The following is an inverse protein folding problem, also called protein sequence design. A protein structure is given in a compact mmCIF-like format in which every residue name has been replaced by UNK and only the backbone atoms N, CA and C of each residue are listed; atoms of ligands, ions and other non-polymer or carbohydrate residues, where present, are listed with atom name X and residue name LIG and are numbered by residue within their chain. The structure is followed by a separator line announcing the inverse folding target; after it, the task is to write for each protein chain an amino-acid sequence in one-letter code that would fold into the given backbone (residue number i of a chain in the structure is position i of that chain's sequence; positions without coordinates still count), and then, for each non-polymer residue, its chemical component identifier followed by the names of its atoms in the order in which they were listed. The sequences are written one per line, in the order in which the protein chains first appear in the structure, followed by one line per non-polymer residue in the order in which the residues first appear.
data_IF_770782785278
#
_entry.id   IF_770782785278
#
_cell.length_a   1.000
_cell.length_b   1.000
_cell.length_c   1.000
_cell.angle_alpha   90.00
_cell.angle_beta   90.00
_cell.angle_gamma   90.00
#
_symmetry.space_group_name_H-M   'P 1'
#
loop_
_entity.id
_entity.type
_entity.pdbx_description
1 polymer ?
#
# COMPACT_ATOMS: atom_id res chain seq x y z
N UNK A 1 46.77 26.68 45.00
CA UNK A 1 46.54 26.11 44.28
C UNK A 1 45.32 25.98 43.80
N UNK A 2 44.61 25.79 42.29
CA UNK A 2 45.60 25.47 41.45
C UNK A 2 45.63 26.20 40.17
N UNK A 3 46.74 25.80 39.47
CA UNK A 3 47.61 26.50 37.93
C UNK A 3 47.70 25.90 37.01
N UNK A 4 47.52 25.92 36.05
CA UNK A 4 47.74 24.97 34.60
C UNK A 4 46.36 25.55 33.87
N UNK A 5 46.03 25.97 32.38
CA UNK A 5 46.47 26.70 31.37
C UNK A 5 46.47 25.45 30.48
N UNK A 6 46.00 25.32 29.11
CA UNK A 6 46.57 26.36 28.09
C UNK A 6 45.74 26.55 27.01
N UNK A 7 46.32 27.96 25.58
CA UNK A 7 45.11 28.08 24.75
C UNK A 7 45.47 26.96 23.61
N UNK A 8 44.99 27.72 22.42
CA UNK A 8 45.01 27.14 21.09
C UNK A 8 44.21 26.03 20.27
N UNK A 9 43.71 25.83 19.05
CA UNK A 9 43.84 27.04 17.80
C UNK A 9 42.67 25.91 16.78
N UNK A 10 41.56 27.00 16.25
CA UNK A 10 41.44 26.86 14.88
C UNK A 10 41.64 25.96 13.92
N UNK A 11 40.54 26.17 13.12
CA UNK A 11 40.40 25.99 11.57
C UNK A 11 40.78 24.37 11.25
N UNK A 12 39.73 23.58 10.14
CA UNK A 12 39.94 23.15 9.03
C UNK A 12 38.49 23.37 8.54
N UNK A 13 38.48 24.41 6.95
CA UNK A 13 37.22 24.35 6.61
C UNK A 13 37.97 23.32 5.29
N UNK A 14 37.14 22.40 4.87
CA UNK A 14 37.29 22.22 3.35
C UNK A 14 35.90 21.84 2.66
N UNK A 15 36.15 23.03 1.81
CA UNK A 15 35.25 22.85 0.63
C UNK A 15 35.54 21.81 -0.55
N UNK A 16 34.00 21.37 -0.95
CA UNK A 16 34.49 20.64 -2.44
C UNK A 16 33.32 20.73 -3.24
N UNK A 17 33.88 21.73 -3.78
CA UNK A 17 33.51 22.37 -4.64
C UNK A 17 33.35 21.28 -6.12
N UNK A 18 32.76 20.65 -6.77
CA UNK A 18 32.13 19.66 -7.75
C UNK A 18 31.21 20.84 -8.96
N UNK A 19 31.43 20.63 -9.87
CA UNK A 19 31.01 21.94 -11.36
C UNK A 19 31.40 20.57 -12.18
N UNK A 20 29.86 21.40 -12.65
CA UNK A 20 29.88 20.39 -14.42
C UNK A 20 29.04 19.13 -14.22
N UNK A 21 27.78 18.98 -14.75
CA UNK A 21 26.89 19.83 -15.51
C UNK A 21 25.37 18.84 -16.07
N UNK A 22 24.66 19.93 -16.51
CA UNK A 22 23.42 19.12 -16.72
C UNK A 22 23.40 19.83 -18.41
N UNK A 23 22.33 19.31 -18.74
CA UNK A 23 21.16 20.08 -18.41
C UNK A 23 19.54 19.15 -19.47
N UNK A 24 18.82 19.29 -17.59
CA UNK A 24 17.56 18.72 -17.74
C UNK A 24 16.79 19.01 -16.78
N UNK A 25 16.27 20.15 -15.70
CA UNK A 25 15.31 20.66 -15.25
C UNK A 25 14.44 19.92 -13.98
N UNK A 26 15.63 20.16 -13.32
CA UNK A 26 14.70 20.05 -11.43
C UNK A 26 14.38 21.61 -11.52
N UNK A 27 13.12 21.57 -10.98
CA UNK A 27 12.63 23.07 -10.33
C UNK A 27 13.68 23.90 -9.49
N UNK A 28 14.28 25.30 -9.94
CA UNK A 28 14.82 25.85 -9.13
C UNK A 28 14.38 26.14 -7.46
N UNK A 29 14.44 25.69 -7.05
CA UNK A 29 13.85 26.28 -5.37
C UNK A 29 14.11 27.74 -5.13
N UNK A 30 13.31 28.56 -5.47
CA UNK A 30 14.22 30.39 -5.30
C UNK A 30 14.59 30.44 -4.08
N UNK A 31 15.47 30.99 -4.23
CA UNK A 31 16.63 31.39 -3.29
C UNK A 31 15.83 32.04 -2.08
N UNK A 32 14.48 33.07 -1.78
CA UNK A 32 13.34 33.97 -1.11
C UNK A 32 13.08 32.58 -0.17
N UNK A 33 12.71 31.37 -0.90
CA UNK A 33 12.27 30.21 0.15
C UNK A 33 13.70 30.09 1.09
N UNK A 34 14.30 29.56 0.74
CA UNK A 34 15.55 29.09 1.41
C UNK A 34 15.98 30.17 2.27
N UNK A 35 15.86 32.04 2.09
CA UNK A 35 16.69 32.60 3.03
C UNK A 35 15.04 33.11 4.07
N UNK A 36 13.43 32.76 3.60
CA UNK A 36 13.11 32.56 4.38
C UNK A 36 12.87 31.13 5.54
N UNK A 37 13.36 30.03 5.38
CA UNK A 37 13.33 28.93 6.29
C UNK A 37 14.77 29.47 7.35
N UNK A 38 15.86 29.97 6.95
CA UNK A 38 17.41 30.41 7.32
C UNK A 38 16.66 31.92 8.53
N UNK A 39 16.27 32.54 8.12
CA UNK A 39 15.76 33.63 9.00
C UNK A 39 14.91 33.44 10.41
N UNK A 40 14.51 32.26 10.16
CA UNK A 40 13.56 31.40 11.38
C UNK A 40 14.52 31.15 12.74
N UNK A 41 15.72 30.88 12.31
CA UNK A 41 16.65 30.14 13.15
C UNK A 41 17.24 31.28 14.55
N UNK A 42 16.84 32.72 14.43
CA UNK A 42 17.29 33.44 15.15
C UNK A 42 16.39 34.01 16.40
N UNK A 43 15.42 33.41 16.56
CA UNK A 43 14.29 33.31 17.88
C UNK A 43 14.16 32.11 18.42
N UNK A 44 14.85 32.58 19.36
CA UNK A 44 14.90 31.29 20.55
C UNK A 44 14.29 30.25 20.17
N UNK A 45 14.96 29.17 21.12
CA UNK A 45 14.57 28.00 21.53
C UNK A 45 13.75 27.87 22.59
N UNK A 46 12.42 28.72 22.51
CA UNK A 46 11.05 28.85 23.76
C UNK A 46 11.07 27.43 24.02
N UNK A 47 11.73 27.03 25.16
CA UNK A 47 12.01 25.77 25.88
C UNK A 47 10.18 24.83 25.56
N UNK A 48 9.87 23.98 24.32
CA UNK A 48 8.93 23.31 24.29
C UNK A 48 8.07 22.36 25.19
N UNK A 49 8.98 22.50 25.99
CA UNK A 49 8.95 21.75 27.44
C UNK A 49 7.90 22.65 28.59
N UNK A 50 6.64 22.49 28.72
CA UNK A 50 5.21 22.73 28.95
C UNK A 50 4.11 23.30 28.30
N UNK A 51 3.93 23.24 27.24
CA UNK A 51 3.23 23.79 26.07
C UNK A 51 2.07 22.79 25.64
N UNK A 52 3.15 21.51 25.53
CA UNK A 52 2.09 20.17 25.81
C UNK A 52 1.76 19.58 27.07
N UNK A 53 0.76 19.87 27.06
CA UNK A 53 0.35 18.94 28.85
C UNK A 53 -0.75 18.21 28.55
N UNK A 54 -0.16 17.05 29.22
CA UNK A 54 -1.51 16.09 29.53
C UNK A 54 -2.68 16.30 29.35
N UNK A 55 -3.49 17.06 30.26
CA UNK A 55 -4.97 17.95 30.13
C UNK A 55 -5.12 18.43 28.72
N UNK A 56 -4.60 19.19 27.94
CA UNK A 56 -4.15 19.36 26.26
C UNK A 56 -4.60 18.32 25.64
N UNK A 57 -3.95 17.61 25.55
CA UNK A 57 -3.85 16.09 24.94
C UNK A 57 -5.11 15.39 24.71
N UNK A 58 -5.13 15.11 26.30
CA UNK A 58 -6.65 14.25 26.80
C UNK A 58 -7.76 15.28 26.29
N UNK A 59 -8.07 16.36 26.35
CA UNK A 59 -9.47 17.46 25.97
C UNK A 59 -8.91 16.43 23.97
N UNK A 60 -8.21 16.45 23.64
CA UNK A 60 -8.73 16.25 22.17
C UNK A 60 -9.19 15.04 21.69
N UNK A 61 -8.09 14.07 22.65
CA UNK A 61 -8.44 13.01 22.55
C UNK A 61 -10.01 12.57 22.55
N UNK A 62 -10.38 12.96 23.95
CA UNK A 62 -12.05 12.91 24.08
C UNK A 62 -12.81 13.14 23.06
N UNK A 63 -12.48 14.43 22.57
CA UNK A 63 -13.31 15.12 21.79
C UNK A 63 -13.07 14.26 20.70
N UNK A 64 -11.91 14.01 19.73
CA UNK A 64 -12.21 13.34 18.78
C UNK A 64 -12.62 11.65 18.89
N UNK A 65 -12.90 10.70 19.94
CA UNK A 65 -12.69 9.39 20.39
C UNK A 65 -14.87 9.98 21.20
N UNK A 66 -14.68 10.74 20.85
CA UNK A 66 -16.47 10.81 21.68
C UNK A 66 -17.49 10.29 20.73
N UNK A 67 -18.80 9.88 21.49
CA UNK A 67 -19.68 9.10 20.01
C UNK A 67 -20.42 10.51 19.48
N UNK A 68 -20.01 11.43 20.01
CA UNK A 68 -20.42 12.88 18.76
C UNK A 68 -19.28 12.97 17.55
N UNK A 69 -18.66 12.06 17.14
CA UNK A 69 -17.44 12.34 16.49
C UNK A 69 -17.99 10.97 15.17
N UNK A 70 -17.93 9.92 15.85
CA UNK A 70 -18.86 8.92 14.99
C UNK A 70 -17.80 7.55 14.57
N UNK A 71 -15.99 8.54 14.57
CA UNK A 71 -14.98 8.24 13.85
C UNK A 71 -14.94 9.14 12.72
N UNK A 72 -13.86 9.10 11.93
CA UNK A 72 -12.81 9.52 10.96
C UNK A 72 -12.84 9.33 9.79
N UNK A 73 -13.42 8.35 9.00
CA UNK A 73 -13.56 8.05 7.78
C UNK A 73 -14.11 9.10 6.66
N UNK A 74 -13.53 8.98 5.44
CA UNK A 74 -13.56 9.89 4.58
C UNK A 74 -14.90 10.08 4.25
N UNK A 75 -15.65 11.15 3.47
CA UNK A 75 -16.89 11.28 3.26
C UNK A 75 -18.00 11.08 3.96
N UNK A 76 -18.14 10.75 5.32
CA UNK A 76 -18.60 10.48 6.56
C UNK A 76 -18.82 11.72 7.28
N UNK A 77 -20.11 11.74 7.87
CA UNK A 77 -20.38 12.85 8.75
C UNK A 77 -19.52 13.20 10.06
N UNK A 78 -18.86 12.12 10.17
CA UNK A 78 -17.92 11.95 11.68
C UNK A 78 -16.41 12.58 10.99
N UNK A 79 -16.32 12.13 9.75
CA UNK A 79 -15.25 12.58 8.99
C UNK A 79 -15.07 13.79 9.14
N UNK A 80 -16.11 14.84 8.40
CA UNK A 80 -16.30 16.26 8.32
C UNK A 80 -16.38 17.04 9.89
N UNK A 81 -16.90 16.43 10.62
CA UNK A 81 -17.03 17.12 12.22
C UNK A 81 -15.60 16.96 12.25
N UNK A 82 -14.71 16.19 12.72
CA UNK A 82 -13.16 15.76 12.68
C UNK A 82 -12.50 16.69 12.18
N UNK A 83 -12.58 17.24 10.73
CA UNK A 83 -11.61 17.97 9.77
C UNK A 83 -12.05 18.98 10.27
N UNK A 84 -13.59 19.68 10.57
CA UNK A 84 -14.27 21.27 10.90
C UNK A 84 -13.03 21.61 12.67
N UNK A 85 -12.93 20.67 13.63
CA UNK A 85 -12.54 19.81 14.45
C UNK A 85 -11.15 20.94 14.34
N UNK A 86 -9.97 20.21 13.51
CA UNK A 86 -9.04 20.47 13.28
C UNK A 86 -8.89 21.80 12.97
N UNK A 87 -9.05 21.90 11.26
CA UNK A 87 -9.41 23.54 11.12
C UNK A 87 -9.35 24.49 11.70
N UNK A 88 -10.22 24.42 13.07
CA UNK A 88 -11.07 25.31 13.91
C UNK A 88 -10.05 25.51 15.15
N UNK A 89 -9.02 24.38 15.51
CA UNK A 89 -7.76 24.31 15.88
C UNK A 89 -6.43 25.08 15.35
N UNK A 90 -6.36 24.65 14.25
CA UNK A 90 -5.60 25.93 13.55
C UNK A 90 -5.48 26.80 13.19
N UNK A 91 -6.65 27.44 13.16
CA UNK A 91 -6.92 29.22 13.46
C UNK A 91 -6.96 29.51 14.82
N UNK A 92 -7.32 28.86 15.28
CA UNK A 92 -7.28 29.38 17.52
C UNK A 92 -5.97 29.25 17.31
N UNK A 93 -4.70 29.03 17.22
CA UNK A 93 -3.23 29.21 17.09
C UNK A 93 -3.15 29.95 16.07
N UNK A 94 -3.74 30.65 15.13
CA UNK A 94 -3.01 31.73 14.21
C UNK A 94 -2.72 31.19 13.12
N UNK A 95 -2.39 30.31 12.59
CA UNK A 95 -2.21 29.87 11.66
C UNK A 95 -3.26 30.27 10.09
N UNK A 96 -2.27 31.00 9.10
CA UNK A 96 -2.98 31.32 8.30
C UNK A 96 -3.49 29.94 7.23
N UNK A 97 -4.59 30.10 6.64
CA UNK A 97 -4.59 29.44 5.32
C UNK A 97 -4.01 29.01 4.07
N UNK A 98 -3.66 27.99 3.85
CA UNK A 98 -3.09 27.76 2.22
C UNK A 98 -3.98 28.15 1.21
N UNK A 99 -3.92 28.99 0.51
CA UNK A 99 -4.47 29.33 -0.79
C UNK A 99 -5.87 29.41 -0.33
N UNK A 100 -6.30 30.21 1.22
CA UNK A 100 -7.36 30.99 1.43
C UNK A 100 -8.42 29.85 2.12
N UNK A 101 -7.79 28.49 1.70
CA UNK A 101 -8.59 27.28 2.82
C UNK A 101 -7.87 26.65 3.68
N UNK A 102 -8.34 26.09 4.79
CA UNK A 102 -8.04 25.02 5.47
C UNK A 102 -7.76 23.99 4.66
N UNK A 103 -8.59 23.36 3.85
CA UNK A 103 -9.09 22.24 3.61
C UNK A 103 -8.20 22.34 1.55
N UNK A 104 -8.02 20.65 1.38
CA UNK A 104 -7.64 20.62 0.35
C UNK A 104 -8.78 19.55 -0.04
N UNK A 105 -9.65 19.52 -1.12
CA UNK A 105 -10.71 18.74 -1.83
C UNK A 105 -9.87 17.60 -2.45
N UNK A 106 -10.19 16.44 -2.55
CA UNK A 106 -10.30 15.49 -3.25
C UNK A 106 -11.44 14.47 -3.62
N UNK A 107 -11.48 14.15 -4.83
CA UNK A 107 -12.07 13.64 -5.65
C UNK A 107 -11.78 11.77 -5.33
N UNK A 108 -12.77 11.44 -4.47
CA UNK A 108 -13.13 9.93 -4.30
C UNK A 108 -14.29 9.35 -5.14
N UNK A 109 -13.55 7.56 -4.92
CA UNK A 109 -14.65 7.02 -5.89
C UNK A 109 -15.06 6.12 -4.63
N UNK A 110 -16.15 5.61 -4.38
CA UNK A 110 -16.75 4.57 -3.72
C UNK A 110 -16.70 2.98 -4.78
N UNK A 111 -16.98 2.41 -3.93
CA UNK A 111 -17.02 0.77 -4.88
C UNK A 111 -17.56 -0.17 -3.99
N UNK A 112 -18.92 -0.87 -4.62
CA UNK A 112 -19.00 -1.99 -3.95
C UNK A 112 -19.45 -3.21 -4.34
N UNK A 113 -19.37 -4.46 -4.50
CA UNK A 113 -19.02 -5.37 -5.00
C UNK A 113 -20.66 -6.08 -4.89
N UNK A 114 -21.12 -6.22 -6.12
CA UNK A 114 -22.49 -7.29 -5.72
C UNK A 114 -21.99 -8.97 -6.30
N UNK A 115 -21.62 -9.47 -4.91
CA UNK A 115 -21.49 -10.77 -4.42
C UNK A 115 -22.40 -11.33 -5.48
N UNK A 116 -23.67 -11.53 -5.28
CA UNK A 116 -24.68 -12.51 -5.87
C UNK A 116 -24.73 -12.11 -7.63
N UNK A 117 -23.94 -11.39 -8.31
CA UNK A 117 -24.33 -10.79 -9.70
C UNK A 117 -22.91 -10.81 -9.81
N UNK A 118 -21.59 -11.72 -9.21
CA UNK A 118 -20.24 -11.81 -9.11
C UNK A 118 -19.68 -12.99 -9.27
N UNK A 119 -18.65 -13.46 -9.84
CA UNK A 119 -17.87 -14.69 -9.07
C UNK A 119 -16.47 -14.45 -9.70
N UNK A 120 -15.65 -15.46 -8.70
CA UNK A 120 -14.63 -15.78 -9.08
C UNK A 120 -14.61 -17.39 -9.45
N UNK A 121 -13.92 -17.98 -10.62
CA UNK A 121 -13.43 -19.43 -10.72
C UNK A 121 -12.86 -19.72 -11.00
N UNK A 122 -12.26 -20.97 -10.73
CA UNK A 122 -11.33 -21.54 -11.20
C UNK A 122 -11.54 -22.98 -11.92
N UNK A 123 -11.13 -23.50 -13.22
CA UNK A 123 -10.83 -24.43 -14.11
C UNK A 123 -9.73 -25.41 -13.89
N UNK A 124 -9.82 -26.46 -13.53
CA UNK A 124 -8.82 -27.09 -13.14
C UNK A 124 -8.86 -28.45 -14.12
N UNK A 125 -8.59 -28.39 -15.88
CA UNK A 125 -8.93 -29.26 -16.08
C UNK A 125 -10.08 -30.55 -16.87
N UNK A 126 -11.52 -29.60 -16.34
CA UNK A 126 -12.84 -29.80 -16.49
C UNK A 126 -13.23 -29.56 -15.29
N UNK A 127 -12.87 -29.67 -14.22
CA UNK A 127 -13.80 -29.22 -13.09
C UNK A 127 -13.35 -27.99 -12.70
N UNK A 128 -14.43 -27.40 -12.51
CA UNK A 128 -14.46 -25.90 -12.41
C UNK A 128 -14.84 -25.68 -10.65
N UNK A 129 -14.52 -24.84 -10.29
CA UNK A 129 -14.61 -24.41 -8.65
C UNK A 129 -14.75 -23.33 -9.08
N UNK A 130 -16.19 -22.74 -7.88
CA UNK A 130 -16.40 -21.77 -7.77
C UNK A 130 -15.86 -21.09 -6.56
N UNK A 131 -15.35 -20.20 -6.35
CA UNK A 131 -14.95 -19.34 -4.68
C UNK A 131 -15.98 -18.91 -4.18
N UNK A 132 -15.96 -19.31 -3.05
CA UNK A 132 -17.23 -18.47 -2.27
C UNK A 132 -16.80 -17.63 -1.96
N UNK A 133 -17.38 -16.05 -1.74
CA UNK A 133 -17.15 -14.89 -1.32
C UNK A 133 -17.33 -14.55 -0.39
N UNK A 134 -16.26 -13.99 0.37
CA UNK A 134 -15.61 -13.54 1.96
C UNK A 134 -15.28 -14.97 2.27
N UNK A 135 -15.48 -16.31 1.99
CA UNK A 135 -15.72 -17.44 3.04
C UNK A 135 -14.30 -17.65 2.31
N UNK A 136 -14.07 -18.45 1.43
CA UNK A 136 -12.93 -18.68 0.11
C UNK A 136 -11.61 -17.71 -0.45
N UNK A 137 -12.42 -16.95 -0.90
CA UNK A 137 -11.89 -15.69 -1.74
C UNK A 137 -12.35 -14.72 -1.16
N UNK A 138 -11.16 -13.11 -0.98
CA UNK A 138 -12.46 -11.82 -1.33
C UNK A 138 -11.42 -11.37 -2.60
N UNK A 139 -12.11 -10.88 -3.29
CA UNK A 139 -12.17 -10.59 -4.54
C UNK A 139 -12.85 -8.86 -4.94
N UNK A 140 -12.05 -8.04 -5.37
CA UNK A 140 -12.68 -6.80 -5.81
C UNK A 140 -11.70 -5.88 -7.01
N UNK A 141 -12.37 -4.93 -7.52
CA UNK A 141 -11.54 -4.14 -8.65
C UNK A 141 -11.17 -2.50 -8.31
N UNK A 142 -9.94 -2.02 -8.93
CA UNK A 142 -9.51 -0.95 -8.41
C UNK A 142 -10.27 -0.69 -10.38
N UNK A 143 -10.93 -0.47 -10.93
CA UNK A 143 -11.05 -0.34 -12.22
C UNK A 143 -12.71 0.09 -11.88
N UNK A 144 -13.06 1.45 -12.28
CA UNK A 144 -14.33 1.97 -11.92
C UNK A 144 -15.04 1.81 -13.27
N UNK A 145 -15.35 0.77 -13.42
CA UNK A 145 -16.68 -0.03 -14.66
C UNK A 145 -17.60 -0.52 -13.54
N UNK A 146 -18.88 -0.10 -14.10
CA UNK A 146 -20.02 -1.29 -13.22
C UNK A 146 -19.71 -2.65 -13.25
N UNK A 147 -18.63 -2.82 -14.78
CA UNK A 147 -18.97 -4.43 -14.55
C UNK A 147 -17.52 -4.80 -15.45
N UNK A 148 -16.48 -5.58 -14.66
CA UNK A 148 -15.09 -6.20 -15.11
C UNK A 148 -15.10 -7.53 -15.26
N UNK A 149 -14.99 -8.39 -16.51
CA UNK A 149 -14.71 -9.94 -16.64
C UNK A 149 -13.29 -9.93 -17.19
N UNK A 150 -13.38 -11.11 -17.24
CA UNK A 150 -11.93 -11.91 -17.75
C UNK A 150 -12.56 -13.63 -17.71
N UNK A 151 -12.10 -14.25 -18.78
CA UNK A 151 -12.25 -15.51 -19.34
C UNK A 151 -11.02 -16.54 -19.51
N UNK A 152 -10.84 -17.61 -18.87
CA UNK A 152 -10.30 -18.40 -19.14
C UNK A 152 -8.53 -18.02 -18.92
N UNK A 153 -8.07 -17.14 -18.02
CA UNK A 153 -6.42 -16.63 -18.15
C UNK A 153 -5.99 -17.76 -17.73
N UNK A 154 -4.48 -17.54 -17.79
CA UNK A 154 -3.94 -19.08 -17.17
C UNK A 154 -3.09 -18.53 -15.99
N UNK A 155 -3.03 -19.29 -15.16
CA UNK A 155 -2.18 -19.39 -13.90
C UNK A 155 -1.20 -19.09 -13.58
N UNK A 156 -0.55 -18.73 -12.80
CA UNK A 156 0.94 -18.37 -12.28
C UNK A 156 1.54 -18.53 -11.36
N UNK A 157 2.02 -19.06 -10.80
CA UNK A 157 2.79 -18.60 -9.53
C UNK A 157 4.29 -17.86 -9.56
N UNK A 158 4.34 -17.08 -8.89
CA UNK A 158 5.49 -15.96 -9.06
C UNK A 158 6.40 -15.67 -7.65
N UNK A 159 5.94 -16.72 -7.35
CA UNK A 159 6.82 -16.61 -5.23
C UNK A 159 5.92 -15.09 -4.91
N UNK A 160 6.57 -13.96 -4.14
CA UNK A 160 6.63 -13.02 -3.54
C UNK A 160 6.04 -11.74 -4.33
N UNK A 161 6.14 -12.18 -5.77
CA UNK A 161 5.65 -10.69 -6.93
C UNK A 161 6.41 -9.42 -6.59
N UNK A 162 7.63 -9.73 -7.09
CA UNK A 162 8.56 -8.71 -6.07
C UNK A 162 9.35 -8.61 -7.23
N UNK A 163 9.83 -7.51 -7.84
CA UNK A 163 10.93 -6.51 -8.71
C UNK A 163 11.69 -5.50 -7.76
N UNK A 164 13.03 -5.85 -7.14
CA UNK A 164 13.65 -5.03 -6.48
C UNK A 164 15.08 -5.18 -6.81
N UNK A 165 15.51 -4.54 -8.02
CA UNK A 165 17.05 -4.49 -8.39
C UNK A 165 18.13 -3.73 -7.30
N UNK A 166 18.03 -3.13 -6.18
CA UNK A 166 18.67 -3.22 -5.34
C UNK A 166 18.72 -4.31 -4.50
N UNK A 167 18.18 -4.94 -4.34
CA UNK A 167 18.46 -6.61 -3.49
C UNK A 167 18.88 -7.76 -4.87
N UNK A 168 18.65 -7.55 -5.97
CA UNK A 168 19.19 -8.46 -7.07
C UNK A 168 18.09 -9.47 -7.41
N UNK A 169 16.74 -9.02 -7.09
CA UNK A 169 15.71 -9.98 -7.01
C UNK A 169 14.66 -9.44 -7.81
N UNK A 170 13.84 -10.10 -8.65
CA UNK A 170 13.14 -10.39 -9.61
C UNK A 170 11.92 -11.67 -9.93
N UNK A 171 11.05 -12.08 -8.76
CA UNK A 171 10.30 -12.86 -9.16
C UNK A 171 9.45 -13.08 -10.55
N UNK A 172 8.98 -12.02 -11.77
CA UNK A 172 8.61 -12.08 -12.50
C UNK A 172 9.69 -12.28 -13.82
N UNK A 173 10.91 -12.82 -13.91
CA UNK A 173 11.59 -13.20 -14.43
C UNK A 173 11.74 -14.57 -15.34
N UNK A 174 11.95 -14.27 -16.31
CA UNK A 174 11.86 -15.46 -17.31
C UNK A 174 10.33 -15.88 -17.64
N UNK A 175 9.05 -15.50 -17.27
CA UNK A 175 8.49 -15.38 -17.85
C UNK A 175 7.09 -14.70 -18.06
N UNK A 176 6.50 -14.64 -19.17
CA UNK A 176 5.64 -13.55 -19.68
C UNK A 176 4.34 -13.82 -18.72
N UNK A 177 3.60 -12.84 -18.28
CA UNK A 177 2.65 -13.05 -16.69
C UNK A 177 1.46 -12.13 -17.80
N UNK A 178 1.49 -11.38 -18.65
CA UNK A 178 0.71 -10.63 -19.45
C UNK A 178 -0.62 -11.36 -19.63
N UNK A 179 -1.58 -10.86 -19.76
CA UNK A 179 -3.18 -11.49 -19.33
C UNK A 179 -3.06 -12.44 -18.57
N UNK A 180 -2.30 -13.09 -17.79
CA UNK A 180 -2.14 -14.23 -17.06
C UNK A 180 -2.52 -14.08 -15.57
N UNK A 181 -3.88 -14.64 -14.84
CA UNK A 181 -3.97 -14.66 -13.26
C UNK A 181 -2.70 -15.02 -12.28
N UNK A 182 -1.84 -14.53 -11.65
CA UNK A 182 -0.54 -14.37 -10.99
C UNK A 182 -1.00 -15.07 -9.13
N UNK A 183 -0.36 -15.89 -8.90
CA UNK A 183 -0.85 -16.19 -7.83
C UNK A 183 0.12 -15.84 -6.65
N UNK A 184 0.23 -14.74 -5.57
CA UNK A 184 1.35 -14.79 -4.81
C UNK A 184 1.49 -14.78 -3.50
N UNK A 185 2.56 -15.31 -2.81
CA UNK A 185 2.65 -15.03 -1.39
C UNK A 185 2.81 -13.65 -0.46
N UNK A 186 1.92 -13.55 0.40
CA UNK A 186 2.09 -12.59 1.30
C UNK A 186 3.29 -12.21 2.05
N UNK A 187 4.04 -11.09 2.24
CA UNK A 187 5.27 -10.76 2.87
C UNK A 187 6.38 -10.62 2.24
N UNK A 188 7.62 -10.36 2.54
CA UNK A 188 8.79 -10.58 1.60
C UNK A 188 9.76 -12.22 2.31
N UNK A 189 10.64 -12.95 1.53
CA UNK A 189 11.42 -13.59 1.32
C UNK A 189 12.29 -13.68 2.93
N UNK A 190 12.57 -12.10 3.29
CA UNK A 190 13.29 -12.15 4.59
C UNK A 190 12.41 -12.93 5.76
N UNK A 191 11.41 -12.15 5.52
CA UNK A 191 10.41 -12.49 7.14
C UNK A 191 10.70 -13.91 7.32
N UNK A 192 10.40 -14.59 6.65
CA UNK A 192 10.33 -15.92 6.97
C UNK A 192 11.30 -16.99 7.04
N UNK A 193 12.71 -16.57 6.22
CA UNK A 193 14.09 -17.14 6.40
C UNK A 193 14.68 -16.74 7.60
N UNK A 194 14.42 -15.71 8.41
CA UNK A 194 14.83 -14.98 9.22
C UNK A 194 16.14 -14.22 9.15
N UNK A 195 16.94 -14.35 8.02
CA UNK A 195 18.09 -13.69 6.69
C UNK A 195 17.97 -12.28 6.98
N UNK A 196 18.73 -12.19 8.12
CA UNK A 196 18.86 -10.54 8.38
C UNK A 196 19.71 -10.07 7.05
N UNK A 197 20.22 -10.72 6.04
CA UNK A 197 21.00 -10.64 4.97
C UNK A 197 20.12 -10.19 3.56
N UNK A 198 19.06 -10.86 3.65
CA UNK A 198 17.83 -10.96 2.47
C UNK A 198 16.72 -9.45 2.98
N UNK A 199 16.85 -8.74 2.61
CA UNK A 199 15.87 -7.86 2.50
C UNK A 199 16.28 -7.09 3.53
N UNK A 200 15.06 -6.41 4.44
CA UNK A 200 15.10 -6.22 6.26
C UNK A 200 14.84 -7.67 6.68
N UNK A 201 15.32 -8.63 6.89
CA UNK A 201 15.16 -9.99 7.69
C UNK A 201 13.87 -10.24 8.39
N UNK A 202 13.47 -10.07 9.21
CA UNK A 202 12.07 -9.91 9.83
C UNK A 202 11.45 -8.82 9.96
N UNK A 203 11.91 -7.81 9.19
CA UNK A 203 11.28 -6.29 9.40
C UNK A 203 10.42 -6.59 7.71
N UNK A 204 9.04 -6.63 7.85
CA UNK A 204 8.60 -6.72 6.19
C UNK A 204 9.00 -5.10 5.81
N UNK A 205 9.21 -5.36 4.51
CA UNK A 205 9.76 -3.85 3.30
C UNK A 205 8.61 -3.58 3.16
N UNK A 206 8.68 -2.73 2.09
CA UNK A 206 7.48 -1.93 0.89
C UNK A 206 6.91 -3.31 0.50
N UNK A 207 8.33 -4.11 -0.52
CA UNK A 207 7.40 -4.74 -1.21
C UNK A 207 6.77 -6.31 -0.26
N UNK A 208 6.77 -6.46 1.12
CA UNK A 208 5.78 -7.30 1.34
C UNK A 208 4.25 -6.83 1.80
N UNK A 209 4.37 -5.50 1.30
CA UNK A 209 2.49 -5.03 1.20
C UNK A 209 1.85 -5.38 0.01
N UNK A 210 1.00 -5.90 0.48
CA UNK A 210 -0.20 -6.21 -0.37
C UNK A 210 -0.42 -5.07 -1.34
N UNK A 211 -0.40 -4.35 -1.42
CA UNK A 211 -0.69 -2.71 -2.22
C UNK A 211 0.16 -2.98 -3.24
N UNK A 212 1.62 -3.17 -2.68
CA UNK A 212 2.95 -3.45 -3.75
C UNK A 212 2.48 -4.78 -4.57
N UNK A 213 1.78 -5.94 -4.29
CA UNK A 213 1.76 -6.60 -4.89
C UNK A 213 0.98 -6.29 -6.17
N UNK A 214 -0.08 -6.19 -5.73
CA UNK A 214 -1.17 -6.08 -7.20
C UNK A 214 -0.65 -4.95 -7.70
N UNK A 215 -0.36 -3.68 -6.95
CA UNK A 215 0.75 -2.38 -8.25
C UNK A 215 1.67 -3.00 -9.12
N UNK A 216 2.71 -4.40 -8.68
CA UNK A 216 3.62 -4.84 -9.86
C UNK A 216 2.81 -5.85 -10.19
N UNK A 217 1.79 -6.77 -9.95
CA UNK A 217 1.05 -7.41 -11.16
C UNK A 217 0.62 -6.94 -12.13
N UNK A 218 0.21 -5.85 -12.04
CA UNK A 218 -0.79 -4.82 -12.37
C UNK A 218 0.36 -4.47 -13.54
N UNK A 219 1.77 -3.58 -13.20
CA UNK A 219 2.79 -3.17 -13.77
C UNK A 219 3.85 -4.22 -15.03
N UNK A 220 3.41 -5.27 -14.60
CA UNK A 220 3.59 -6.75 -15.21
C UNK A 220 2.30 -7.10 -16.22
N UNK A 221 1.91 -6.47 -16.48
CA UNK A 221 0.42 -6.69 -17.17
C UNK A 221 -0.76 -7.95 -17.06
N UNK A 222 -0.21 -8.12 -15.49
CA UNK A 222 -1.22 -9.60 -15.30
C UNK A 222 -3.14 -9.25 -15.44
N UNK A 223 -3.91 -10.11 -15.86
CA UNK A 223 -4.93 -9.90 -15.80
C UNK A 223 -5.94 -9.74 -13.92
N UNK A 224 -5.52 -10.36 -13.43
CA UNK A 224 -5.68 -10.78 -12.21
C UNK A 224 -4.61 -11.40 -11.44
N UNK A 225 -4.60 -10.93 -9.77
CA UNK A 225 -3.67 -10.78 -8.83
C UNK A 225 -4.59 -11.44 -7.81
N UNK A 226 -3.79 -12.70 -7.47
CA UNK A 226 -4.54 -13.43 -5.72
C UNK A 226 -3.35 -13.31 -4.92
N UNK A 227 -3.34 -12.54 -3.48
CA UNK A 227 -2.94 -13.14 -2.46
C UNK A 227 -3.18 -14.30 -1.55
N UNK A 228 -2.23 -15.31 -1.98
CA UNK A 228 -2.50 -16.35 -0.74
C UNK A 228 -1.96 -15.53 0.92
N UNK A 229 -3.19 -16.12 1.26
CA UNK A 229 -3.01 -15.45 3.17
C UNK A 229 -2.69 -16.25 3.92
N UNK A 230 -2.01 -15.94 5.02
CA UNK A 230 -1.09 -16.72 5.83
C UNK A 230 -1.50 -15.80 7.51
N UNK A 231 -1.93 -16.49 8.19
CA UNK A 231 -1.66 -15.62 9.32
C UNK A 231 -0.68 -14.93 10.03
N UNK A 232 0.51 -15.91 9.97
CA UNK A 232 1.98 -15.47 10.41
C UNK A 232 2.37 -14.47 9.24
N UNK A 233 2.71 -14.87 8.32
CA UNK A 233 3.25 -13.50 7.34
C UNK A 233 2.55 -12.38 7.16
N UNK A 234 1.34 -12.49 7.23
CA UNK A 234 0.09 -11.37 7.40
C UNK A 234 -0.21 -10.62 8.51
N UNK A 235 0.58 -11.00 9.85
CA UNK A 235 0.31 -10.63 11.16
C UNK A 235 -1.26 -10.39 11.57
N UNK A 236 -2.35 -11.18 10.60
CA UNK A 236 -3.50 -11.18 11.32
C UNK A 236 -4.14 -12.15 10.44
N UNK A 237 -5.35 -12.49 11.29
CA UNK A 237 -6.55 -13.91 11.03
C UNK A 237 -7.00 -13.38 9.35
N UNK A 238 -7.82 -14.29 8.48
CA UNK A 238 -8.70 -13.76 7.61
C UNK A 238 -9.56 -12.80 8.02
N UNK A 239 -9.72 -13.02 9.08
CA UNK A 239 -11.13 -11.93 9.14
C UNK A 239 -11.13 -10.42 9.03
N UNK A 240 -9.42 -9.86 9.13
CA UNK A 240 -9.22 -8.76 9.33
C UNK A 240 -8.79 -8.56 7.42
N UNK A 241 -8.59 -9.63 6.50
CA UNK A 241 -9.02 -9.60 4.89
C UNK A 241 -10.53 -9.72 4.63
N UNK A 242 -11.28 -10.60 5.17
CA UNK A 242 -12.24 -10.84 5.39
C UNK A 242 -13.50 -9.17 4.94
N UNK A 243 -12.77 -8.60 6.42
CA UNK A 243 -13.44 -7.42 6.82
C UNK A 243 -13.00 -5.74 6.26
N UNK A 244 -12.44 -5.98 5.75
CA UNK A 244 -11.04 -4.81 5.22
C UNK A 244 -11.89 -4.53 3.69
N UNK A 245 -11.83 -5.92 2.64
CA UNK A 245 -12.23 -6.24 1.27
C UNK A 245 -13.39 -6.23 1.24
N UNK A 246 -14.19 -6.31 1.71
CA UNK A 246 -15.77 -6.26 1.65
C UNK A 246 -16.48 -5.41 2.06
N UNK A 247 -17.84 -5.14 1.67
CA UNK A 247 -18.50 -3.30 1.31
C UNK A 247 -18.33 -2.60 0.62
N UNK A 248 -18.42 -1.56 1.72
CA UNK A 248 -17.94 -0.08 0.32
C UNK A 248 -16.75 0.28 0.66
N UNK A 249 -15.83 0.51 -0.34
CA UNK A 249 -14.26 0.39 -0.57
C UNK A 249 -14.24 1.86 -1.54
N UNK A 250 -13.71 2.72 -0.38
CA UNK A 250 -13.54 4.02 -1.18
C UNK A 250 -11.45 3.76 -1.75
N UNK A 251 -11.77 4.88 -2.92
CA UNK A 251 -10.36 4.96 -3.47
C UNK A 251 -10.71 6.48 -3.92
N UNK A 252 -9.46 7.03 -4.42
CA UNK A 252 -9.24 7.98 -5.11
C UNK A 252 -9.37 8.17 -6.12
N UNK A 253 -10.28 8.67 -6.80
CA UNK A 253 -10.27 9.04 -8.76
C UNK A 253 -8.85 9.18 -9.31
N UNK A 254 -8.36 8.28 -10.24
CA UNK A 254 -7.72 8.16 -11.12
C UNK A 254 -7.84 8.59 -12.40
N UNK A 255 -6.64 8.75 -12.77
CA UNK A 255 -7.00 9.78 -14.25
C UNK A 255 -7.55 8.91 -15.40
N UNK A 256 -7.15 7.54 -15.27
CA UNK A 256 -7.06 6.27 -16.17
C UNK A 256 -8.57 5.45 -15.66
N UNK A 257 -8.81 6.24 -14.80
CA UNK A 257 -10.26 5.22 -14.23
C UNK A 257 -9.80 4.15 -13.54
N UNK A 258 -8.89 3.61 -13.35
CA UNK A 258 -8.02 2.15 -12.84
C UNK A 258 -7.73 1.46 -13.96
N UNK A 259 -7.36 1.58 -15.24
CA UNK A 259 -7.33 0.69 -16.40
C UNK A 259 -6.14 0.19 -15.85
N UNK A 260 -5.25 1.34 -15.86
CA UNK A 260 -3.84 0.52 -15.64
C UNK A 260 -3.86 -0.73 -14.49
N UNK A 261 -4.59 -0.65 -13.81
CA UNK A 261 -4.67 -2.25 -12.49
C UNK A 261 -5.23 -3.48 -13.12
N UNK A 262 -4.90 -4.52 -12.36
CA UNK A 262 -5.23 -5.69 -12.88
C UNK A 262 -6.73 -5.25 -12.43
N UNK A 263 -7.45 -6.63 -13.75
CA UNK A 263 -9.28 -6.61 -13.65
C UNK A 263 -9.82 -7.32 -12.11
N UNK A 264 -8.86 -7.87 -11.54
CA UNK A 264 -9.13 -8.32 -10.28
C UNK A 264 -7.95 -8.50 -9.58
N UNK A 265 -8.28 -8.01 -8.05
CA UNK A 265 -7.20 -7.73 -6.76
C UNK A 265 -8.01 -8.39 -5.79
N UNK A 266 -7.23 -9.74 -5.56
CA UNK A 266 -8.55 -10.46 -4.14
C UNK A 266 -7.17 -11.39 -3.28
N UNK A 267 -7.56 -11.83 -2.30
CA UNK A 267 -7.03 -12.77 -1.29
C UNK A 267 -7.63 -14.09 -1.67
N UNK A 268 -6.91 -15.34 -1.23
CA UNK A 268 -7.54 -16.82 -1.50
C UNK A 268 -6.74 -17.29 -0.05
N UNK A 269 -7.74 -18.04 0.80
CA UNK A 269 -7.07 -18.46 1.74
C UNK A 269 -6.22 -19.80 1.75
N UNK A 270 -5.17 -20.43 2.71
CA UNK A 270 -4.37 -21.05 2.37
C UNK A 270 -4.95 -22.83 2.00
N UNK A 271 -5.67 -22.39 2.66
CA UNK A 271 -6.34 -24.15 2.10
C UNK A 271 -6.36 -24.68 0.60
N UNK A 272 -7.54 -23.88 0.06
CA UNK A 272 -7.94 -23.10 -1.52
C UNK A 272 -7.03 -23.29 -1.91
N UNK A 273 -5.61 -22.43 -1.74
CA UNK A 273 -4.66 -22.33 -2.86
C UNK A 273 -3.86 -23.69 -2.66
N UNK A 274 -3.78 -24.27 -1.42
CA UNK A 274 -3.20 -25.58 -1.38
C UNK A 274 -3.63 -26.27 -2.08
N UNK A 275 -4.77 -26.31 -2.43
CA UNK A 275 -5.73 -27.27 -3.11
C UNK A 275 -5.51 -27.19 -5.03
N UNK A 276 -5.24 -25.89 -4.94
CA UNK A 276 -4.83 -25.18 -6.58
C UNK A 276 -3.66 -25.71 -7.01
N UNK A 277 -2.30 -25.47 -5.54
CA UNK A 277 -1.46 -26.08 -6.65
C UNK A 277 -1.14 -27.39 -6.31
N UNK A 278 -1.73 -27.91 -5.97
CA UNK A 278 -2.28 -29.72 -5.59
C UNK A 278 -2.48 -30.21 -7.65
N UNK A 279 -3.86 -29.41 -7.47
CA UNK A 279 -4.44 -29.77 -8.91
C UNK A 279 -3.31 -29.27 -10.00
N UNK A 280 -2.17 -28.07 -9.95
CA UNK A 280 -1.41 -28.16 -10.84
C UNK A 280 -0.16 -28.92 -10.45
N UNK A 281 0.01 -30.09 -10.06
CA UNK A 281 0.54 -30.54 -9.48
C UNK A 281 2.23 -30.36 -9.01
N UNK A 282 1.70 -29.18 -8.14
CA UNK A 282 2.61 -28.40 -7.45
C UNK A 282 2.15 -28.72 -6.05
N UNK A 283 3.74 -28.77 -4.97
CA UNK A 283 3.67 -28.51 -3.63
C UNK A 283 3.82 -27.05 -3.19
N UNK A 284 3.00 -26.73 -2.10
CA UNK A 284 2.46 -25.49 -1.88
C UNK A 284 4.12 -25.03 -0.69
N UNK A 285 4.37 -26.07 0.16
CA UNK A 285 5.34 -25.68 0.72
C UNK A 285 6.66 -26.00 0.18
N UNK A 286 6.66 -27.00 -0.79
CA UNK A 286 8.41 -26.82 -1.91
C UNK A 286 8.59 -25.72 -2.37
N UNK A 287 7.40 -25.04 -3.22
CA UNK A 287 6.84 -23.56 -3.53
C UNK A 287 7.55 -22.57 -2.97
N UNK A 288 6.87 -22.67 -1.89
CA UNK A 288 7.27 -21.16 -1.03
C UNK A 288 8.82 -21.71 -0.31
N UNK A 289 9.28 -22.82 -0.21
CA UNK A 289 10.87 -22.75 0.23
C UNK A 289 12.20 -22.40 -0.56
N UNK A 290 11.52 -22.73 -2.35
CA UNK A 290 12.15 -22.07 -3.48
C UNK A 290 12.05 -20.47 -3.44
N UNK A 291 10.89 -20.10 -3.57
CA UNK A 291 10.34 -18.81 -3.40
C UNK A 291 11.43 -17.91 -2.70
N UNK A 292 11.73 -18.89 -1.23
CA UNK A 292 12.76 -17.97 -0.24
C UNK A 292 14.26 -17.92 -0.65
N UNK A 293 14.48 -18.23 -2.04
CA UNK A 293 15.93 -18.58 -2.33
C UNK A 293 16.50 -17.65 -3.85
N UNK A 294 17.26 -16.58 -3.87
CA UNK A 294 17.47 -16.13 -4.69
C UNK A 294 17.55 -16.86 -6.22
N UNK A 295 16.53 -16.30 -7.23
CA UNK A 295 17.29 -17.06 -8.23
C UNK A 295 16.00 -17.82 -8.51
N UNK A 296 14.75 -18.25 -7.57
CA UNK A 296 13.23 -18.21 -7.77
C UNK A 296 12.64 -17.57 -9.26
N UNK A 297 12.48 -18.86 -10.00
CA UNK A 297 11.04 -18.23 -11.20
C UNK A 297 10.12 -18.59 -11.34
N UNK A 298 9.24 -17.53 -12.02
CA UNK A 298 7.51 -18.12 -11.86
C UNK A 298 7.53 -19.57 -12.02
N UNK A 299 6.47 -19.69 -11.89
CA UNK A 299 6.04 -21.60 -12.58
C UNK A 299 4.85 -21.05 -13.22
N UNK A 300 4.48 -22.50 -14.22
CA UNK A 300 3.27 -22.04 -14.53
C UNK A 300 2.48 -22.93 -13.99
N UNK A 301 1.28 -22.91 -13.17
CA UNK A 301 0.09 -23.63 -12.67
C UNK A 301 -0.38 -24.42 -13.66
N UNK A 302 0.42 -24.93 -14.93
CA UNK A 302 -0.43 -25.40 -15.74
C UNK A 302 -1.33 -26.58 -15.50
N UNK A 303 -2.33 -26.53 -16.59
CA UNK A 303 -3.68 -26.96 -16.29
C UNK A 303 -5.60 -26.39 -15.74
N UNK A 304 -4.61 -24.99 -14.86
CA UNK A 304 -5.42 -23.94 -14.06
C UNK A 304 -5.45 -22.68 -15.09
N UNK A 305 -6.98 -22.65 -15.31
CA UNK A 305 -7.72 -21.13 -15.60
C UNK A 305 -8.26 -20.31 -14.66
N UNK A 306 -8.23 -19.07 -14.83
CA UNK A 306 -8.94 -18.28 -13.55
C UNK A 306 -10.37 -17.90 -14.48
N UNK A 307 -11.49 -17.52 -14.28
CA UNK A 307 -12.28 -16.43 -14.90
C UNK A 307 -12.98 -15.97 -13.54
N UNK A 308 -13.48 -14.29 -13.56
CA UNK A 308 -14.32 -13.62 -13.05
C UNK A 308 -15.14 -12.78 -13.70
N UNK A 309 -16.15 -12.40 -13.00
CA UNK A 309 -16.82 -11.41 -13.07
C UNK A 309 -17.04 -10.47 -11.75
N UNK A 310 -16.99 -9.24 -12.02
CA UNK A 310 -17.03 -8.44 -10.78
C UNK A 310 -18.34 -7.40 -11.51
N UNK A 311 -19.48 -7.50 -10.70
CA UNK A 311 -20.32 -6.32 -11.05
C UNK A 311 -20.05 -5.38 -9.78
N UNK A 312 -20.16 -4.02 -9.64
CA UNK A 312 -20.38 -3.31 -8.40
C UNK A 312 -21.04 -1.61 -9.00
N UNK A 313 -21.51 -1.16 -7.33
CA UNK A 313 -21.99 -0.21 -7.21
C UNK A 313 -20.81 1.03 -7.60
N UNK A 314 -20.80 2.03 -8.03
CA UNK A 314 -20.02 3.20 -8.08
C UNK A 314 -20.28 4.32 -7.50
N UNK A 315 -20.11 5.10 -6.51
CA UNK A 315 -20.00 6.40 -6.09
C UNK A 315 -19.17 7.18 -6.41
N UNK A 316 -19.19 8.72 -6.58
CA UNK A 316 -18.04 9.37 -6.65
C UNK A 316 -18.65 10.34 -5.95
N UNK A 317 -17.59 11.06 -4.77
CA UNK A 317 -17.64 12.13 -3.57
C UNK A 317 -16.43 12.81 -3.39
N UNK A 318 -16.61 13.99 -2.68
CA UNK A 318 -15.82 14.55 -2.52
C UNK A 318 -15.18 14.31 -0.95
N UNK A 319 -13.84 14.36 -0.43
CA UNK A 319 -13.53 14.75 0.85
C UNK A 319 -12.61 15.36 0.48
N UNK A 320 -12.05 16.00 2.03
CA UNK A 320 -11.27 17.44 2.52
C UNK A 320 -10.11 16.85 3.01
N UNK A 321 -8.82 17.54 2.98
CA UNK A 321 -7.91 16.95 3.51
C UNK A 321 -7.54 18.11 4.85
N UNK A 322 -7.21 18.28 5.67
CA UNK A 322 -6.86 19.47 6.13
C UNK A 322 -5.25 20.24 6.19
N UNK A 323 -5.05 21.28 5.15
CA UNK A 323 -3.69 21.68 5.37
C UNK A 323 -3.34 23.22 5.91
#
# INVERSE_FOLDING_TARGET
MPRFGTRYAALALLGFAVSCGGPAGAPSVDEAVLSAVAAADGGTSASLKGDITPEGLARHISVLASDEFEGRAPTTPGGEKTRAYIAGEFKRMGFEPVGGSYFQTAEMVETTVDPAASFLRIDAGGETRNLAYKTDAVWATKRVRPEVAFDASDMVFVGYGVVAPEYQWNDYEGLDVKGKTVVILVNDPGFLTKDDTLFSGQAMTYYGRWTYKFEEAARQGATAALIIHEDIPAAYGWGVVEGSWTGEQSDLVRPDAGASRAKLEGWIQLNHATELFKAAGLDIDRMRAAANKRGFKPVPMTGLKASATINQTIDFKESRNVI
#
